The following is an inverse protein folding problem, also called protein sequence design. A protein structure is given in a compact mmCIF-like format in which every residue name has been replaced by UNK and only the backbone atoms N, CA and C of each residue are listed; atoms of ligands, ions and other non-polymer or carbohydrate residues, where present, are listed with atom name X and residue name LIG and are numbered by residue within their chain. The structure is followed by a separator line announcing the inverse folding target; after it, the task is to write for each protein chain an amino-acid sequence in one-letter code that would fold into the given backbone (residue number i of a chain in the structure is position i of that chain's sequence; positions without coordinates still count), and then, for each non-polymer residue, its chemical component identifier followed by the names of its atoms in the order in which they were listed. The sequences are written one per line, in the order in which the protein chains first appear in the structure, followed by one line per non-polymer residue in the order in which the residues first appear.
data_IF_280875193364
#
_entry.id   IF_280875193364
#
_cell.length_a   1.000
_cell.length_b   1.000
_cell.length_c   1.000
_cell.angle_alpha   90.00
_cell.angle_beta   90.00
_cell.angle_gamma   90.00
#
_symmetry.space_group_name_H-M   'P 1'
#
loop_
_entity.id
_entity.type
_entity.pdbx_description
1 polymer ?
#
# COMPACT_ATOMS: atom_id res chain seq x y z
N UNK A 1 7.32 2.00 -4.34
CA UNK A 1 6.37 1.43 -3.03
C UNK A 1 4.95 2.47 -2.59
N UNK A 2 4.64 4.06 -3.70
CA UNK A 2 3.47 4.25 -3.41
C UNK A 2 2.45 3.48 -4.48
N UNK A 3 0.93 2.74 -4.21
CA UNK A 3 0.40 2.21 -5.54
C UNK A 3 -0.98 2.96 -5.40
N UNK A 4 -1.62 2.92 -6.55
CA UNK A 4 -3.04 3.26 -6.81
C UNK A 4 -3.82 2.26 -7.12
N UNK A 5 -5.15 2.53 -6.99
CA UNK A 5 -5.94 0.90 -7.63
C UNK A 5 -7.22 1.87 -7.12
N UNK A 6 -8.25 1.43 -7.81
CA UNK A 6 -9.89 1.59 -7.80
C UNK A 6 -10.77 0.59 -7.48
N UNK A 7 -11.91 0.52 -7.41
CA UNK A 7 -13.20 -0.40 -7.20
C UNK A 7 -14.16 0.21 -7.38
N UNK A 8 -15.52 -0.58 -8.16
CA UNK A 8 -16.68 0.20 -8.25
C UNK A 8 -17.29 0.23 -6.89
N UNK A 9 -18.28 1.05 -6.52
CA UNK A 9 -18.94 1.03 -5.06
C UNK A 9 -20.18 1.56 -5.46
N UNK A 10 -20.76 1.67 -6.22
CA UNK A 10 -22.13 1.55 -6.95
C UNK A 10 -22.27 1.63 -8.04
N UNK A 11 -23.64 0.82 -8.64
CA UNK A 11 -23.97 0.85 -10.07
C UNK A 11 -25.42 1.45 -9.99
N UNK A 12 -26.34 2.60 -10.43
CA UNK A 12 -27.25 2.64 -10.29
C UNK A 12 -28.23 2.76 -8.35
N UNK A 13 -28.78 1.68 -8.63
CA UNK A 13 -29.61 1.82 -7.20
C UNK A 13 -28.86 0.45 -6.12
N UNK A 14 -27.75 0.07 -6.76
CA UNK A 14 -27.21 -0.72 -6.59
C UNK A 14 -25.95 -0.54 -5.06
N UNK A 15 -25.70 -0.25 -3.92
CA UNK A 15 -24.51 -0.34 -3.44
C UNK A 15 -23.68 -1.76 -3.04
N UNK A 16 -22.18 -1.40 -2.67
CA UNK A 16 -21.13 -2.27 -2.43
C UNK A 16 -21.38 -2.75 -0.85
N UNK A 17 -21.18 -3.69 -0.57
CA UNK A 17 -21.35 -4.41 0.22
C UNK A 17 -19.63 -4.16 1.55
N UNK A 18 -19.86 -4.61 2.66
CA UNK A 18 -18.77 -4.84 3.26
C UNK A 18 -17.92 -5.77 2.62
N UNK A 19 -16.13 -5.40 2.21
CA UNK A 19 -15.47 -6.13 1.22
C UNK A 19 -15.61 -7.20 2.06
N UNK A 20 -14.96 -8.68 1.66
CA UNK A 20 -14.73 -9.79 1.49
C UNK A 20 -13.76 -10.11 3.10
N UNK A 21 -13.39 -10.40 4.04
CA UNK A 21 -12.45 -10.19 5.18
C UNK A 21 -11.03 -10.35 4.14
N UNK A 22 -10.71 -11.60 3.51
CA UNK A 22 -9.71 -11.88 2.74
C UNK A 22 -9.02 -10.39 2.23
N UNK A 23 -9.74 -9.57 1.88
CA UNK A 23 -9.39 -8.20 1.55
C UNK A 23 -8.90 -7.06 2.31
N UNK A 24 -9.64 -6.76 3.24
CA UNK A 24 -9.83 -5.59 3.98
C UNK A 24 -8.15 -5.10 4.09
N UNK A 25 -7.33 -6.30 4.57
CA UNK A 25 -5.93 -5.74 4.66
C UNK A 25 -5.41 -5.19 3.07
N UNK A 26 -5.94 -5.38 2.38
CA UNK A 26 -5.03 -4.82 1.03
C UNK A 26 -6.06 -3.14 0.98
N UNK A 27 -6.93 -2.75 1.37
CA UNK A 27 -7.06 -1.33 1.70
C UNK A 27 -6.00 -0.71 2.21
N UNK A 28 -5.24 -0.99 3.32
CA UNK A 28 -4.42 -0.40 4.44
C UNK A 28 -3.41 -0.59 3.34
N UNK A 29 -3.01 -2.00 3.09
CA UNK A 29 -1.41 -2.48 2.21
C UNK A 29 -1.12 -2.47 1.19
N UNK A 30 -2.02 -2.31 -0.03
CA UNK A 30 -1.88 -2.71 -1.45
C UNK A 30 -2.50 -2.21 -2.32
N UNK A 31 -3.10 -1.32 -2.92
CA UNK A 31 -4.43 -0.43 -3.53
C UNK A 31 -3.95 -1.39 -4.45
N UNK A 32 -2.83 -1.49 -5.32
CA UNK A 32 -2.36 -2.13 -6.42
C UNK A 32 -3.01 -3.68 -6.79
N UNK A 33 -2.51 -4.18 -5.79
CA UNK A 33 -3.24 -5.61 -5.20
C UNK A 33 -4.88 -5.29 -5.20
N UNK A 34 -5.21 -4.24 -4.27
CA UNK A 34 -7.19 -4.40 -4.55
C UNK A 34 -7.55 -4.42 -6.14
N UNK A 35 -6.83 -3.28 -6.66
CA UNK A 35 -7.37 -3.10 -8.11
C UNK A 35 -7.55 -4.33 -9.02
N UNK A 36 -6.35 -5.05 -8.58
CA UNK A 36 -6.40 -6.42 -9.26
C UNK A 36 -7.11 -7.36 -8.93
N UNK A 37 -7.85 -7.13 -7.92
CA UNK A 37 -9.16 -8.06 -7.35
C UNK A 37 -10.19 -7.41 -8.03
N UNK A 38 -10.38 -6.17 -8.24
CA UNK A 38 -11.28 -5.76 -8.65
C UNK A 38 -11.21 -5.79 -10.52
N UNK A 39 -10.69 -6.24 -10.88
CA UNK A 39 -10.35 -6.55 -12.52
C UNK A 39 -10.65 -7.90 -12.75
N UNK A 40 -10.39 -8.71 -11.31
CA UNK A 40 -11.61 -9.97 -11.80
C UNK A 40 -12.85 -9.88 -11.92
N UNK A 41 -13.51 -8.77 -12.14
CA UNK A 41 -15.32 -8.30 -11.77
C UNK A 41 -14.87 -7.58 -13.30
N UNK A 42 -15.94 -7.69 -14.13
CA UNK A 42 -16.65 -6.76 -15.35
C UNK A 42 -17.08 -5.53 -14.92
N UNK A 43 -17.59 -5.60 -14.19
CA UNK A 43 -18.19 -4.14 -13.06
C UNK A 43 -17.42 -3.54 -12.30
N UNK A 44 -15.70 -4.36 -12.04
CA UNK A 44 -14.96 -3.68 -10.87
C UNK A 44 -15.40 -4.36 -9.64
N UNK A 45 -16.39 -4.94 -9.14
CA UNK A 45 -16.34 -4.96 -7.92
C UNK A 45 -15.78 -6.12 -6.93
N UNK A 46 -16.07 -6.04 -5.52
CA UNK A 46 -15.00 -6.43 -4.48
C UNK A 46 -15.31 -7.93 -4.23
N UNK A 47 -16.65 -8.15 -4.54
CA UNK A 47 -17.57 -9.43 -4.25
C UNK A 47 -18.54 -10.05 -5.16
N UNK A 48 -18.84 -11.38 -5.68
CA UNK A 48 -19.43 -12.06 -6.61
C UNK A 48 -21.35 -11.09 -6.07
N UNK A 49 -21.36 -11.19 -4.83
CA UNK A 49 -22.44 -10.55 -4.79
C UNK A 49 -22.83 -8.92 -5.44
N UNK A 50 -21.43 -8.45 -5.07
CA UNK A 50 -21.67 -6.85 -5.63
C UNK A 50 -21.69 -7.06 -7.15
N UNK A 51 -20.74 -8.02 -7.72
CA UNK A 51 -20.75 -8.18 -8.99
C UNK A 51 -22.00 -8.42 -9.80
N UNK A 52 -22.71 -9.32 -8.92
CA UNK A 52 -23.89 -9.79 -9.71
C UNK A 52 -25.33 -8.87 -9.30
N UNK A 53 -25.47 -7.95 -8.50
CA UNK A 53 -25.82 -6.76 -8.07
C UNK A 53 -25.93 -5.68 -8.64
N UNK A 54 -24.57 -5.44 -9.45
CA UNK A 54 -24.64 -3.74 -10.47
C UNK A 54 -24.93 -4.47 -11.67
N UNK A 55 -24.66 -6.15 -12.39
CA UNK A 55 -25.20 -6.14 -13.38
C UNK A 55 -26.71 -6.58 -13.87
N UNK A 56 -27.07 -6.38 -12.68
CA UNK A 56 -28.93 -6.17 -12.69
C UNK A 56 -29.06 -5.42 -13.01
N UNK A 57 -28.80 -4.10 -12.75
CA UNK A 57 -28.46 -2.60 -12.75
C UNK A 57 -28.51 -2.30 -14.36
N UNK A 58 -27.36 -2.73 -14.58
CA UNK A 58 -26.74 -2.39 -15.96
C UNK A 58 -27.95 -3.15 -17.13
N UNK A 59 -28.31 -3.98 -16.70
CA UNK A 59 -28.90 -5.12 -17.43
C UNK A 59 -30.27 -4.41 -17.76
N UNK A 60 -30.65 -4.11 -16.59
CA UNK A 60 -32.56 -3.38 -16.57
C UNK A 60 -32.08 -2.00 -17.39
N UNK A 61 -31.54 -1.24 -16.94
CA UNK A 61 -30.74 -0.37 -18.32
C UNK A 61 -31.09 -0.32 -19.51
N UNK A 62 -29.92 -1.57 -19.72
CA UNK A 62 -30.10 -1.80 -21.37
C UNK A 62 -31.49 -2.29 -21.56
N UNK A 63 -32.28 -3.26 -20.88
CA UNK A 63 -33.58 -3.56 -21.53
C UNK A 63 -34.91 -2.13 -22.03
N UNK A 64 -34.49 -1.25 -20.32
CA UNK A 64 -35.27 -0.45 -20.67
C UNK A 64 -35.01 0.91 -21.69
N UNK A 65 -33.97 0.62 -22.36
CA UNK A 65 -33.26 1.41 -23.52
C UNK A 65 -32.63 3.11 -22.49
N UNK A 66 -31.85 2.52 -21.53
CA UNK A 66 -31.31 3.99 -20.36
C UNK A 66 -30.20 3.77 -20.34
N UNK A 67 -29.47 4.71 -19.74
CA UNK A 67 -27.88 4.19 -19.27
C UNK A 67 -27.96 4.17 -18.08
N UNK A 68 -26.48 4.24 -17.07
CA UNK A 68 -26.91 3.76 -15.87
C UNK A 68 -25.66 4.89 -15.09
N UNK A 69 -25.32 5.22 -13.97
CA UNK A 69 -24.40 5.93 -13.40
C UNK A 69 -24.13 4.98 -12.21
N UNK A 70 -22.90 5.72 -11.41
CA UNK A 70 -22.36 5.21 -10.30
C UNK A 70 -21.87 5.63 -9.38
N UNK A 71 -20.67 5.03 -8.44
CA UNK A 71 -19.69 5.53 -7.86
C UNK A 71 -18.70 4.88 -7.82
N UNK A 72 -17.32 5.10 -7.53
CA UNK A 72 -16.32 4.48 -7.66
C UNK A 72 -15.52 5.33 -6.51
N UNK A 73 -14.63 4.40 -5.46
CA UNK A 73 -13.33 4.89 -4.90
C UNK A 73 -11.88 4.78 -5.32
N UNK A 74 -10.58 5.42 -5.56
CA UNK A 74 -9.59 5.68 -5.83
C UNK A 74 -8.89 5.70 -4.66
N UNK A 75 -7.69 4.44 -4.06
CA UNK A 75 -6.91 4.42 -2.90
C UNK A 75 -6.13 4.80 -3.44
N UNK A 76 -5.14 5.43 -2.20
CA UNK A 76 -3.15 5.48 -2.41
C UNK A 76 -2.86 4.78 -1.65
N UNK A 77 -2.07 3.82 -1.28
CA UNK A 77 -1.03 3.43 -0.27
C UNK A 77 0.53 3.48 -0.41
N UNK A 78 0.96 4.01 0.63
CA UNK A 78 2.75 3.85 0.70
C UNK A 78 2.72 5.37 0.65
N UNK A 79 2.34 6.53 0.78
CA UNK A 79 2.56 7.57 1.28
C UNK A 79 2.92 7.95 2.54
N UNK A 80 4.12 8.66 2.76
CA UNK A 80 4.84 9.33 4.14
C UNK A 80 3.20 10.37 4.42
N UNK A 81 3.08 10.71 5.86
CA UNK A 81 2.62 12.02 6.22
C UNK A 81 3.52 13.02 5.74
N UNK A 82 2.99 14.49 5.26
CA UNK A 82 2.73 15.99 5.16
C UNK A 82 3.52 15.72 3.35
N UNK A 83 3.13 15.05 2.56
CA UNK A 83 2.52 15.47 1.52
C UNK A 83 1.44 16.20 0.92
N UNK A 84 1.25 17.35 0.27
CA UNK A 84 0.79 18.62 -0.56
C UNK A 84 1.06 19.15 1.02
N UNK A 85 0.31 20.50 0.98
CA UNK A 85 0.36 21.85 1.88
C UNK A 85 -0.89 21.84 2.78
N UNK A 86 -1.24 22.95 3.68
CA UNK A 86 -2.26 23.69 4.42
C UNK A 86 -1.72 24.94 4.11
N UNK A 87 -0.99 25.55 3.63
CA UNK A 87 -0.60 27.42 3.56
C UNK A 87 -1.67 27.83 2.81
N UNK A 88 -2.19 27.41 1.83
CA UNK A 88 -3.26 28.17 0.81
C UNK A 88 -4.01 27.14 0.05
N UNK A 89 -4.92 27.81 0.41
CA UNK A 89 -5.85 27.02 -0.19
C UNK A 89 -5.99 25.95 -1.57
N UNK A 90 -5.51 26.80 -2.69
CA UNK A 90 -5.58 25.89 -3.85
C UNK A 90 -4.53 25.10 -4.13
N UNK A 91 -3.27 24.97 -3.41
CA UNK A 91 -2.16 23.88 -2.94
C UNK A 91 -2.81 22.82 -2.15
N UNK A 92 -3.73 22.81 -1.79
CA UNK A 92 -4.14 21.82 -0.44
C UNK A 92 -4.49 20.45 -1.70
N UNK A 93 -3.36 19.52 -0.81
CA UNK A 93 -4.21 18.10 -1.52
C UNK A 93 -5.43 17.52 -1.51
N UNK A 94 -6.29 17.67 -0.93
CA UNK A 94 -7.67 17.66 -1.00
C UNK A 94 -8.45 18.26 -1.81
N UNK A 95 -7.66 19.37 -1.76
CA UNK A 95 -8.30 20.62 -3.19
C UNK A 95 -7.90 20.33 -4.53
N UNK A 96 -6.80 19.56 -4.76
CA UNK A 96 -5.84 19.00 -5.90
C UNK A 96 -6.95 17.95 -6.37
N UNK A 97 -6.80 16.64 -5.42
CA UNK A 97 -7.49 15.90 -5.54
C UNK A 97 -9.05 15.52 -6.17
N UNK A 98 -9.64 16.58 -5.27
CA UNK A 98 -11.19 17.12 -6.28
C UNK A 98 -10.88 17.44 -7.22
N UNK A 99 -9.97 18.60 -7.63
CA UNK A 99 -9.92 19.15 -9.02
C UNK A 99 -9.87 17.92 -9.89
N UNK A 100 -9.04 16.83 -9.55
CA UNK A 100 -8.38 15.77 -10.70
C UNK A 100 -9.60 14.99 -11.09
N UNK A 101 -10.38 14.61 -9.85
CA UNK A 101 -11.09 13.20 -10.29
C UNK A 101 -12.75 14.07 -10.88
N UNK A 102 -12.83 15.48 -10.05
CA UNK A 102 -13.85 16.37 -11.31
C UNK A 102 -13.88 16.65 -12.36
N UNK A 103 -12.60 16.80 -12.53
CA UNK A 103 -12.74 16.86 -14.32
C UNK A 103 -12.52 16.04 -15.28
N UNK A 104 -12.95 14.77 -14.38
CA UNK A 104 -13.49 13.33 -15.59
C UNK A 104 -14.42 13.56 -15.76
N UNK A 105 -14.77 13.28 -17.55
CA UNK A 105 -16.20 13.62 -17.95
C UNK A 105 -16.91 12.86 -17.26
N UNK A 106 -18.18 13.29 -16.82
CA UNK A 106 -19.77 12.62 -16.37
C UNK A 106 -19.14 13.33 -14.69
N UNK A 107 -18.27 12.79 -14.23
CA UNK A 107 -18.16 13.77 -12.32
C UNK A 107 -18.91 14.46 -12.00
N UNK A 108 -20.03 14.13 -11.13
CA UNK A 108 -21.06 15.10 -10.31
C UNK A 108 -20.46 15.74 -9.39
N UNK A 109 -19.70 14.67 -8.28
CA UNK A 109 -19.30 15.02 -6.98
C UNK A 109 -18.22 13.65 -6.49
N UNK A 110 -17.01 14.61 -5.50
CA UNK A 110 -16.11 13.76 -5.07
C UNK A 110 -16.45 14.08 -3.87
N UNK A 111 -16.30 12.88 -2.94
CA UNK A 111 -15.77 12.80 -2.06
C UNK A 111 -14.07 12.80 -1.50
N UNK A 112 -13.74 13.04 -0.12
CA UNK A 112 -12.86 12.81 0.52
C UNK A 112 -13.03 11.64 1.78
N UNK A 113 -12.23 10.90 1.64
CA UNK A 113 -12.90 9.85 2.95
C UNK A 113 -14.06 9.85 3.35
N UNK A 114 -14.89 9.91 4.44
CA UNK A 114 -15.98 9.83 4.30
C UNK A 114 -17.14 10.23 3.39
N UNK A 115 -16.55 11.44 3.09
CA UNK A 115 -17.19 12.68 2.18
C UNK A 115 -18.70 13.23 3.08
N UNK A 116 -19.47 13.42 2.47
CA UNK A 116 -20.89 13.46 2.99
C UNK A 116 -21.10 12.75 4.14
N UNK A 117 -20.68 11.57 4.69
CA UNK A 117 -21.07 10.84 6.12
C UNK A 117 -20.57 11.70 6.95
N UNK A 118 -19.38 12.13 6.89
CA UNK A 118 -18.16 12.98 8.19
C UNK A 118 -19.65 14.16 8.43
N UNK A 119 -20.23 14.80 7.28
CA UNK A 119 -21.40 16.03 7.51
C UNK A 119 -22.24 15.87 8.61
N UNK A 120 -22.81 14.61 8.30
CA UNK A 120 -23.96 13.95 9.19
C UNK A 120 -23.87 13.46 10.67
N UNK A 121 -22.79 13.51 10.46
CA UNK A 121 -22.16 12.74 12.37
C UNK A 121 -21.50 14.07 13.29
N UNK A 122 -21.56 13.50 14.17
CA UNK A 122 -20.97 14.50 15.37
C UNK A 122 -19.46 14.18 15.32
N UNK A 123 -18.58 15.55 16.06
CA UNK A 123 -16.84 15.64 15.82
C UNK A 123 -16.64 14.48 16.26
N UNK A 124 -16.93 13.37 17.53
CA UNK A 124 -17.00 12.65 18.11
C UNK A 124 -16.62 11.39 17.76
N UNK A 125 -17.07 11.09 15.96
CA UNK A 125 -17.29 10.32 15.33
C UNK A 125 -17.13 10.27 13.87
N UNK A 126 -16.30 11.21 13.45
CA UNK A 126 -15.59 11.86 11.99
C UNK A 126 -14.42 11.86 12.24
N UNK A 127 -13.64 12.35 13.48
CA UNK A 127 -12.34 12.28 13.63
C UNK A 127 -11.32 11.16 13.70
N UNK A 128 -10.37 11.04 13.03
CA UNK A 128 -9.61 9.53 13.26
C UNK A 128 -8.63 9.90 14.56
N UNK A 129 -8.66 9.55 15.78
CA UNK A 129 -8.05 9.59 17.11
C UNK A 129 -6.75 9.10 16.81
N UNK A 130 -5.33 9.25 17.55
CA UNK A 130 -4.35 9.06 17.50
C UNK A 130 -3.84 8.57 18.62
N UNK A 131 -3.38 7.39 18.59
CA UNK A 131 -2.40 6.27 19.58
C UNK A 131 -1.47 6.04 19.30
N UNK A 132 -0.14 6.24 20.11
CA UNK A 132 0.93 5.90 20.57
C UNK A 132 1.23 4.53 20.43
N UNK A 133 1.62 3.44 18.95
CA UNK A 133 1.97 2.19 18.84
C UNK A 133 2.85 1.99 18.42
N UNK A 134 4.10 0.88 18.40
CA UNK A 134 5.05 0.29 17.29
C UNK A 134 6.35 1.15 17.08
N UNK A 135 6.50 2.49 17.50
CA UNK A 135 7.33 3.37 17.35
C UNK A 135 6.94 4.64 16.45
N UNK A 136 5.54 4.69 16.31
CA UNK A 136 4.63 5.67 15.75
C UNK A 136 3.51 6.49 16.11
N UNK A 137 2.89 7.06 15.42
CA UNK A 137 1.59 7.09 15.60
C UNK A 137 0.52 6.26 14.72
N UNK A 138 -0.38 5.68 15.46
CA UNK A 138 -1.64 4.67 14.72
C UNK A 138 -2.89 5.58 14.84
N UNK A 139 -3.81 5.14 13.53
CA UNK A 139 -5.03 5.70 13.66
C UNK A 139 -5.76 4.83 13.72
N UNK A 140 -6.96 4.23 14.75
CA UNK A 140 -7.54 3.02 14.58
C UNK A 140 -8.92 3.15 13.85
N UNK A 141 -8.78 4.22 13.13
CA UNK A 141 -10.17 4.41 11.70
C UNK A 141 -9.18 5.42 10.85
N UNK A 142 -9.76 5.65 9.49
CA UNK A 142 -9.68 6.55 8.60
C UNK A 142 -10.89 7.09 7.77
N UNK A 143 -11.57 7.85 8.86
CA UNK A 143 -12.70 8.62 8.18
C UNK A 143 -12.30 9.78 7.45
N UNK A 144 -11.05 10.40 7.77
CA UNK A 144 -10.33 11.48 6.76
C UNK A 144 -9.76 11.42 5.58
N UNK A 145 -10.03 10.34 5.09
CA UNK A 145 -9.38 9.46 3.78
C UNK A 145 -8.02 9.74 3.77
N UNK A 146 -7.19 9.35 4.75
CA UNK A 146 -5.32 9.62 4.85
C UNK A 146 -4.74 11.37 4.62
N UNK A 147 -6.17 12.28 4.49
CA UNK A 147 -5.84 13.04 4.79
C UNK A 147 -6.32 14.59 5.75
N UNK A 148 -5.44 15.18 6.43
CA UNK A 148 -6.03 15.62 7.79
C UNK A 148 -5.12 17.75 6.83
N UNK A 149 -5.98 18.60 7.20
CA UNK A 149 -5.49 19.96 6.99
C UNK A 149 -4.92 20.22 5.37
N UNK A 150 -5.33 19.46 4.37
CA UNK A 150 -4.69 19.38 3.12
C UNK A 150 -3.13 18.86 2.96
N UNK A 151 -2.92 17.56 3.81
CA UNK A 151 -1.67 17.14 4.36
C UNK A 151 -2.28 15.54 4.17
N UNK A 152 -1.27 14.79 3.57
CA UNK A 152 -1.00 13.41 3.97
C UNK A 152 -0.70 12.82 5.81
N UNK A 153 -1.41 12.47 6.40
CA UNK A 153 -1.61 11.70 7.57
C UNK A 153 -0.96 10.48 7.97
N UNK A 154 -0.58 9.99 6.96
CA UNK A 154 -0.20 8.66 6.78
C UNK A 154 -0.87 7.27 6.70
N UNK A 155 -2.25 7.65 6.92
CA UNK A 155 -2.76 6.51 6.11
C UNK A 155 -3.41 6.30 5.13
N UNK A 156 -3.87 5.23 4.35
CA UNK A 156 -4.08 4.95 3.10
C UNK A 156 -5.19 6.53 2.80
N UNK A 157 -4.96 6.64 1.65
CA UNK A 157 -5.51 8.20 1.19
C UNK A 157 -6.63 7.29 -0.02
N UNK A 158 -7.47 7.93 0.72
CA UNK A 158 -8.47 7.56 -0.25
C UNK A 158 -10.08 8.54 -0.36
N UNK A 159 -10.27 8.87 -1.99
CA UNK A 159 -11.40 9.78 -2.77
C UNK A 159 -12.64 9.40 -3.91
N UNK A 160 -13.54 9.66 -3.71
CA UNK A 160 -14.47 8.92 -4.30
C UNK A 160 -15.07 9.66 -4.96
N UNK A 161 -15.60 9.05 -6.57
CA UNK A 161 -15.83 9.95 -7.88
C UNK A 161 -17.69 9.09 -7.89
N UNK A 162 -18.49 10.25 -7.81
CA UNK A 162 -19.71 10.10 -8.53
C UNK A 162 -20.07 10.50 -9.88
N UNK A 163 -20.41 9.40 -11.00
CA UNK A 163 -20.51 9.39 -12.23
C UNK A 163 -21.96 9.42 -12.65
N UNK A 164 -22.48 10.44 -13.33
CA UNK A 164 -23.59 10.27 -13.68
C UNK A 164 -24.05 9.65 -14.93
N UNK A 165 -25.10 8.88 -15.49
CA UNK A 165 -25.14 8.64 -16.58
C UNK A 165 -24.65 8.85 -17.56
N UNK A 166 -24.16 8.66 -18.90
CA UNK A 166 -23.46 8.90 -20.14
C UNK A 166 -25.11 9.63 -20.74
N UNK A 167 -24.59 10.72 -21.14
CA UNK A 167 -26.01 11.64 -21.32
C UNK A 167 -26.74 11.07 -22.92
N UNK A 168 -25.87 10.20 -23.55
CA UNK A 168 -26.72 9.17 -24.95
C UNK A 168 -27.77 8.30 -24.01
N UNK A 169 -28.87 9.00 -24.13
CA UNK A 169 -29.86 7.54 -23.78
C UNK A 169 -29.98 7.20 -25.30
N UNK A 170 -30.28 5.58 -25.14
CA UNK A 170 -30.70 5.33 -26.39
C UNK A 170 -32.36 5.54 -26.86
N UNK A 171 -33.57 6.05 -25.38
CA UNK A 171 -34.08 6.57 -25.88
C UNK A 171 -34.82 7.93 -26.40
N UNK A 172 -33.77 8.53 -26.68
CA UNK A 172 -33.59 9.73 -27.25
C UNK A 172 -34.39 11.08 -26.21
N UNK A 173 -33.45 11.89 -25.57
CA UNK A 173 -34.15 12.55 -25.02
C UNK A 173 -35.05 14.20 -25.92
N UNK A 174 -35.47 14.36 -25.30
CA UNK A 174 -36.04 16.02 -26.24
C UNK A 174 -34.97 17.00 -26.22
N UNK A 175 -34.50 18.12 -27.70
CA UNK A 175 -33.40 18.92 -27.89
C UNK A 175 -34.26 19.92 -28.59
N UNK A 176 -33.52 20.28 -29.32
CA UNK A 176 -33.74 21.59 -30.37
C UNK A 176 -32.88 21.34 -31.33
N UNK A 177 -33.31 21.43 -32.70
CA UNK A 177 -32.35 21.91 -33.78
C UNK A 177 -31.72 23.52 -33.55
N UNK A 178 -30.61 23.28 -33.59
CA UNK A 178 -29.86 24.50 -33.30
C UNK A 178 -29.77 25.48 -34.73
N UNK A 179 -29.80 25.00 -35.63
CA UNK A 179 -30.29 25.59 -36.92
C UNK A 179 -31.20 26.91 -37.06
N UNK A 180 -32.47 25.88 -36.97
CA UNK A 180 -33.87 26.37 -36.75
C UNK A 180 -34.78 26.95 -35.66
N UNK A 181 -34.33 26.49 -34.73
CA UNK A 181 -34.61 26.54 -33.39
C UNK A 181 -35.99 25.41 -32.84
N UNK A 182 -36.08 24.21 -33.67
CA UNK A 182 -37.22 23.15 -33.99
C UNK A 182 -36.88 22.05 -32.87
N UNK A 183 -38.10 21.67 -32.24
CA UNK A 183 -37.92 20.55 -31.67
C UNK A 183 -37.60 19.46 -31.83
N UNK A 184 -36.67 18.83 -31.69
CA UNK A 184 -36.20 17.81 -32.20
C UNK A 184 -35.64 16.59 -31.08
N UNK A 185 -35.10 15.16 -31.60
CA UNK A 185 -34.37 14.43 -30.44
C UNK A 185 -32.92 14.60 -30.48
N UNK A 186 -32.32 14.17 -29.18
CA UNK A 186 -31.43 14.49 -29.26
C UNK A 186 -30.70 13.39 -29.56
N UNK A 187 -29.53 13.56 -30.41
CA UNK A 187 -28.69 12.89 -31.36
C UNK A 187 -27.68 11.26 -30.22
N UNK A 188 -27.75 10.42 -31.11
CA UNK A 188 -27.54 8.96 -30.22
C UNK A 188 -25.92 8.66 -30.82
N UNK A 189 -25.29 9.30 -30.08
CA UNK A 189 -24.01 9.17 -30.17
C UNK A 189 -22.97 7.91 -29.83
N UNK A 190 -22.67 7.05 -28.67
CA UNK A 190 -22.15 6.40 -28.00
C UNK A 190 -23.45 5.01 -27.33
N UNK A 191 -23.20 3.95 -27.44
CA UNK A 191 -23.90 2.88 -27.09
C UNK A 191 -23.64 1.83 -26.01
N UNK A 192 -23.21 2.49 -25.02
CA UNK A 192 -22.43 1.90 -23.69
C UNK A 192 -23.30 2.41 -22.79
N UNK A 193 -24.02 1.09 -21.72
CA UNK A 193 -25.22 1.28 -21.01
C UNK A 193 -24.57 1.83 -19.66
N UNK A 194 -23.69 1.72 -18.85
CA UNK A 194 -22.70 2.02 -18.22
C UNK A 194 -21.41 2.17 -18.44
N UNK A 195 -20.58 3.39 -17.80
CA UNK A 195 -18.55 3.51 -18.03
C UNK A 195 -17.96 4.07 -16.58
N UNK A 196 -18.90 3.33 -15.76
CA UNK A 196 -18.49 3.67 -13.91
C UNK A 196 -17.10 2.72 -13.69
N UNK A 197 -16.99 1.12 -14.17
CA UNK A 197 -15.89 0.61 -14.05
C UNK A 197 -14.42 1.54 -15.01
N UNK A 198 -14.55 1.62 -15.84
CA UNK A 198 -13.63 2.64 -16.87
C UNK A 198 -13.75 3.68 -16.06
N UNK A 199 -14.29 4.52 -15.80
CA UNK A 199 -14.12 5.91 -14.83
C UNK A 199 -13.29 6.19 -13.78
N UNK A 200 -13.48 4.71 -12.94
CA UNK A 200 -12.44 4.09 -11.89
C UNK A 200 -11.46 4.17 -12.17
N UNK A 201 -10.91 3.44 -13.42
CA UNK A 201 -9.19 3.35 -13.82
C UNK A 201 -8.76 4.65 -14.16
N UNK A 202 -10.11 5.40 -15.21
CA UNK A 202 -9.26 7.34 -15.28
C UNK A 202 -9.38 7.61 -13.85
N UNK A 203 -9.54 7.72 -13.30
CA UNK A 203 -10.09 7.94 -11.56
C UNK A 203 -8.70 7.22 -11.07
N UNK A 204 -8.08 6.69 -11.45
CA UNK A 204 -6.73 6.07 -10.37
C UNK A 204 -5.38 6.47 -11.32
N UNK A 205 -5.88 7.20 -12.44
CA UNK A 205 -4.74 8.04 -13.52
C UNK A 205 -4.41 9.09 -13.18
N UNK A 206 -5.74 10.20 -13.00
CA UNK A 206 -5.93 11.23 -12.25
C UNK A 206 -5.28 11.65 -11.06
N UNK A 207 -5.48 10.83 -10.40
CA UNK A 207 -5.29 10.58 -9.39
C UNK A 207 -3.88 10.50 -8.72
N UNK A 208 -3.00 9.22 -9.67
CA UNK A 208 -1.63 8.82 -9.85
C UNK A 208 -0.77 10.46 -9.84
N UNK A 209 -1.63 10.43 -11.08
CA UNK A 209 -0.82 12.15 -11.66
C UNK A 209 -0.92 13.12 -10.76
N UNK A 210 -1.69 13.97 -9.81
CA UNK A 210 -2.05 14.90 -8.70
C UNK A 210 -1.01 14.11 -7.88
N UNK A 211 -0.96 12.75 -6.89
CA UNK A 211 0.04 12.80 -5.99
C UNK A 211 1.70 12.48 -6.25
N UNK A 212 1.88 12.24 -7.66
CA UNK A 212 3.39 12.25 -8.14
C UNK A 212 3.31 13.62 -8.20
N UNK A 213 2.75 14.98 -8.68
CA UNK A 213 3.14 15.78 -8.61
C UNK A 213 3.76 16.75 -7.46
N UNK A 214 2.78 16.34 -6.30
CA UNK A 214 2.90 16.51 -4.85
C UNK A 214 4.43 15.95 -4.10
N UNK A 215 4.38 14.59 -4.71
CA UNK A 215 5.55 13.99 -4.39
C UNK A 215 6.86 14.90 -4.75
N UNK A 216 6.89 15.11 -6.15
CA UNK A 216 8.43 15.90 -6.99
C UNK A 216 7.94 16.90 -6.12
N UNK A 217 6.76 18.04 -5.56
CA UNK A 217 6.98 19.37 -5.40
C UNK A 217 7.41 19.21 -3.61
N UNK A 218 7.07 18.09 -2.76
CA UNK A 218 7.75 17.95 -1.58
C UNK A 218 9.06 17.29 -1.46
N UNK A 219 9.24 16.70 -2.34
CA UNK A 219 10.97 15.93 -2.32
C UNK A 219 11.38 16.10 -3.49
N UNK A 220 11.44 16.89 -3.99
CA UNK A 220 12.02 17.46 -5.27
C UNK A 220 13.20 16.25 -5.88
N UNK A 221 14.79 16.80 -6.20
CA UNK A 221 15.84 15.37 -6.89
C UNK A 221 15.08 15.65 -8.37
N UNK A 222 16.51 15.10 -9.08
CA UNK A 222 16.33 15.47 -10.69
C UNK A 222 16.80 13.89 -10.95
N UNK A 223 17.03 12.70 -10.07
CA UNK A 223 16.51 11.23 -10.61
C UNK A 223 16.10 10.58 -9.58
N UNK A 224 15.55 9.43 -10.07
CA UNK A 224 15.14 8.32 -9.33
C UNK A 224 15.84 7.97 -8.06
N UNK A 225 16.94 7.53 -7.80
CA UNK A 225 17.94 7.50 -7.20
C UNK A 225 17.73 8.61 -5.67
N UNK A 226 17.31 10.10 -6.24
CA UNK A 226 17.69 10.53 -5.42
C UNK A 226 16.14 11.01 -4.88
N UNK A 227 15.05 11.10 -5.40
CA UNK A 227 13.88 11.12 -5.07
C UNK A 227 13.66 9.17 -4.17
N UNK A 228 14.12 8.33 -4.20
CA UNK A 228 14.14 6.87 -3.20
C UNK A 228 14.18 7.52 -2.19
N UNK A 229 15.65 8.54 -2.12
CA UNK A 229 16.55 8.79 -1.30
C UNK A 229 15.28 9.55 -0.23
N UNK A 230 14.63 10.91 -0.53
CA UNK A 230 14.48 11.84 -0.47
C UNK A 230 12.66 11.18 0.35
N UNK A 231 12.09 10.14 -0.24
CA UNK A 231 11.55 9.52 0.18
C UNK A 231 11.04 8.15 1.20
N UNK A 232 12.57 7.94 1.42
CA UNK A 232 13.28 7.13 2.53
C UNK A 232 13.06 8.13 3.83
N UNK A 233 13.47 8.61 3.24
CA UNK A 233 13.85 10.10 4.92
C UNK A 233 12.39 10.44 4.87
N UNK A 234 11.72 10.93 4.11
CA UNK A 234 10.45 11.37 4.76
C UNK A 234 9.50 10.61 5.86
N UNK A 235 9.93 8.80 5.32
CA UNK A 235 9.76 7.68 6.08
C UNK A 235 10.16 7.87 7.22
N UNK A 236 11.01 8.04 7.58
CA UNK A 236 12.35 7.99 8.52
C UNK A 236 11.88 9.00 9.34
N UNK A 237 11.60 10.63 9.06
CA UNK A 237 11.01 11.39 9.81
C UNK A 237 9.64 11.07 10.55
N UNK A 238 8.68 10.69 9.76
CA UNK A 238 7.52 10.17 10.38
C UNK A 238 7.55 9.52 11.21
N UNK A 239 8.29 8.69 11.74
CA UNK A 239 8.81 7.63 12.82
C UNK A 239 8.69 8.55 14.46
N UNK A 240 8.22 9.15 14.57
CA UNK A 240 8.12 10.04 16.34
C UNK A 240 8.79 9.31 17.28
N UNK A 241 8.97 7.97 17.33
CA UNK A 241 9.55 7.21 18.77
C UNK A 241 10.00 6.31 18.34
N UNK A 242 11.22 5.31 19.45
CA UNK A 242 12.36 4.63 19.15
C UNK A 242 11.46 3.24 18.25
N UNK A 243 11.93 2.73 17.47
CA UNK A 243 10.90 1.76 16.48
C UNK A 243 11.71 0.29 16.45
N UNK A 244 11.01 -0.65 15.93
CA UNK A 244 11.68 -2.03 16.16
C UNK A 244 12.97 -1.98 15.08
N UNK A 245 13.85 -2.70 14.87
CA UNK A 245 14.98 -2.88 14.27
C UNK A 245 15.33 -4.33 13.59
N UNK A 246 14.67 -4.04 12.03
CA UNK A 246 14.14 -5.49 11.03
C UNK A 246 15.54 -5.89 10.92
N UNK A 247 16.10 -6.96 10.43
CA UNK A 247 17.00 -7.45 9.77
C UNK A 247 16.94 -8.17 8.54
N UNK A 248 17.61 -7.62 7.32
CA UNK A 248 17.29 -8.15 6.38
C UNK A 248 18.14 -8.84 5.48
N UNK A 249 18.02 -9.37 4.06
CA UNK A 249 19.62 -10.15 3.63
C UNK A 249 19.27 -10.92 3.14
N UNK A 250 19.88 -11.82 1.95
CA UNK A 250 19.86 -12.94 1.15
C UNK A 250 19.98 -14.58 2.79
N UNK A 251 19.46 -15.31 2.42
CA UNK A 251 19.50 -16.85 3.43
C UNK A 251 21.15 -17.12 3.39
N UNK A 252 21.72 -17.39 4.66
CA UNK A 252 22.97 -17.21 4.72
C UNK A 252 23.92 -16.12 4.98
N UNK A 253 23.21 -15.12 5.09
CA UNK A 253 23.46 -13.33 5.77
C UNK A 253 23.99 -12.96 7.14
N UNK A 254 23.65 -14.40 7.83
CA UNK A 254 24.03 -14.18 9.47
C UNK A 254 23.06 -13.36 10.00
N UNK A 255 21.32 -13.50 9.55
CA UNK A 255 21.08 -12.84 10.51
C UNK A 255 19.94 -13.29 11.58
N UNK A 256 19.95 -14.75 11.68
CA UNK A 256 19.66 -15.73 12.72
C UNK A 256 20.84 -15.62 13.93
N UNK A 257 21.97 -15.12 13.91
CA UNK A 257 23.42 -14.94 14.75
C UNK A 257 23.64 -14.11 14.68
N UNK A 258 23.21 -12.94 14.09
CA UNK A 258 23.63 -11.26 14.63
C UNK A 258 22.55 -10.82 15.15
N UNK A 259 21.28 -11.62 14.86
CA UNK A 259 19.75 -11.05 15.73
C UNK A 259 20.23 -10.60 17.32
N UNK A 260 20.69 -12.05 17.81
CA UNK A 260 20.50 -12.04 19.28
C UNK A 260 21.61 -11.33 19.60
N UNK A 261 22.46 -11.06 18.98
CA UNK A 261 23.85 -10.04 19.55
C UNK A 261 23.14 -8.71 19.83
N UNK A 262 22.47 -8.27 18.46
CA UNK A 262 21.95 -6.96 18.41
C UNK A 262 21.26 -6.90 19.55
N UNK A 263 20.28 -7.81 19.65
CA UNK A 263 19.18 -7.51 20.79
C UNK A 263 19.55 -7.62 21.72
N UNK A 264 20.87 -7.96 22.39
CA UNK A 264 21.70 -7.94 23.68
C UNK A 264 22.32 -6.35 23.44
N UNK A 265 22.98 -6.40 22.68
CA UNK A 265 23.70 -4.80 22.59
C UNK A 265 22.68 -3.44 22.52
N UNK A 266 21.72 -4.29 22.18
CA UNK A 266 20.19 -2.51 22.18
C UNK A 266 18.97 -2.89 23.07
N UNK A 267 19.38 -4.10 24.38
CA UNK A 267 18.69 -4.38 25.48
C UNK A 267 17.11 -4.58 24.93
N UNK A 268 16.84 -5.03 23.82
CA UNK A 268 15.61 -5.28 22.64
C UNK A 268 15.48 -6.99 22.96
N UNK A 269 13.89 -7.66 22.83
CA UNK A 269 13.74 -8.92 22.87
C UNK A 269 13.96 -9.14 20.97
N UNK A 270 14.30 -10.21 21.10
CA UNK A 270 14.64 -10.89 19.66
C UNK A 270 13.32 -11.83 19.07
N UNK A 271 12.85 -11.31 17.61
CA UNK A 271 11.76 -12.45 17.42
C UNK A 271 12.99 -12.56 15.73
N UNK A 272 12.54 -14.24 15.95
CA UNK A 272 12.87 -14.85 14.87
C UNK A 272 11.85 -15.28 13.98
N UNK A 273 11.35 -14.54 12.67
CA UNK A 273 10.09 -14.56 12.06
C UNK A 273 10.20 -15.73 11.33
N UNK A 274 10.96 -16.72 11.05
CA UNK A 274 11.11 -18.11 11.04
C UNK A 274 10.51 -18.60 12.03
N UNK A 275 11.14 -18.84 12.71
CA UNK A 275 10.85 -19.68 14.37
C UNK A 275 9.74 -19.49 15.28
N UNK A 276 9.28 -17.93 15.09
CA UNK A 276 7.69 -17.98 14.89
C UNK A 276 6.94 -18.33 14.41
N UNK A 277 6.90 -18.03 12.89
CA UNK A 277 5.86 -18.92 11.87
C UNK A 277 5.57 -20.53 12.25
N UNK A 278 6.99 -20.98 12.45
CA UNK A 278 6.97 -22.85 12.61
C UNK A 278 6.02 -23.02 13.87
N UNK A 279 6.71 -22.20 14.99
CA UNK A 279 5.99 -22.30 16.47
C UNK A 279 4.29 -22.39 16.15
N UNK A 280 4.27 -21.29 15.37
CA UNK A 280 2.50 -20.66 15.16
C UNK A 280 1.76 -21.71 14.38
N UNK A 281 3.08 -22.47 13.10
CA UNK A 281 2.00 -23.73 12.73
C UNK A 281 2.15 -24.91 13.02
N UNK A 282 3.03 -25.16 13.77
CA UNK A 282 3.05 -26.40 14.75
C UNK A 282 3.75 -27.43 13.44
N UNK A 283 4.63 -26.76 12.28
CA UNK A 283 5.20 -27.35 11.42
C UNK A 283 6.69 -26.60 10.86
N UNK A 284 7.54 -26.85 10.21
CA UNK A 284 8.76 -26.59 9.64
C UNK A 284 8.22 -25.62 8.72
N UNK A 285 8.87 -24.64 8.23
CA UNK A 285 9.05 -23.38 7.13
C UNK A 285 9.02 -24.51 6.16
N UNK A 286 9.79 -25.70 5.01
CA UNK A 286 9.79 -25.94 4.12
C UNK A 286 7.77 -27.02 4.31
N UNK A 287 7.32 -27.56 4.82
CA UNK A 287 6.22 -28.34 5.44
C UNK A 287 4.91 -27.47 4.69
N UNK A 288 5.46 -25.88 5.65
CA UNK A 288 4.55 -24.67 4.87
C UNK A 288 3.93 -24.56 3.59
N UNK A 289 5.08 -24.12 3.06
CA UNK A 289 5.46 -24.28 1.39
C UNK A 289 5.46 -24.98 0.73
N UNK A 290 5.01 -26.10 1.29
CA UNK A 290 4.66 -27.42 0.42
C UNK A 290 3.07 -27.79 0.48
N UNK A 291 2.92 -27.41 1.35
CA UNK A 291 1.23 -26.74 1.57
C UNK A 291 0.18 -26.16 1.18
N UNK A 292 1.25 -25.30 0.82
CA UNK A 292 0.49 -23.57 0.86
C UNK A 292 1.04 -22.87 -0.09
N UNK A 293 2.07 -23.45 -0.87
CA UNK A 293 2.69 -22.54 -1.74
C UNK A 293 3.13 -21.42 -1.03
N UNK A 294 3.68 -20.52 -2.12
CA UNK A 294 4.70 -19.45 -1.85
C UNK A 294 3.96 -18.23 -1.49
N UNK A 295 2.62 -18.01 -1.57
CA UNK A 295 1.76 -16.91 -1.76
C UNK A 295 0.66 -17.06 -0.31
N UNK A 296 0.70 -18.45 0.06
CA UNK A 296 0.37 -19.19 1.19
C UNK A 296 1.22 -18.63 2.00
N UNK A 297 2.11 -18.67 2.54
CA UNK A 297 3.64 -18.84 3.06
C UNK A 297 3.52 -17.22 3.35
N UNK A 298 3.68 -16.36 2.19
CA UNK A 298 3.84 -15.07 1.77
C UNK A 298 2.79 -14.17 2.70
N UNK A 299 1.07 -14.74 2.83
CA UNK A 299 -0.03 -14.34 3.92
C UNK A 299 0.66 -14.50 5.00
N UNK A 300 1.04 -15.71 5.27
CA UNK A 300 1.55 -15.50 6.70
C UNK A 300 2.89 -15.01 7.45
N UNK A 301 3.28 -15.13 6.67
CA UNK A 301 4.45 -14.06 7.28
C UNK A 301 4.23 -12.31 7.20
N UNK A 302 3.28 -11.80 6.04
CA UNK A 302 2.77 -10.48 6.26
C UNK A 302 1.75 -10.24 7.96
N UNK A 303 0.81 -11.67 7.85
CA UNK A 303 0.15 -11.09 9.14
C UNK A 303 0.84 -11.24 10.54
N UNK A 304 1.81 -11.88 10.61
CA UNK A 304 2.57 -11.99 11.68
C UNK A 304 3.74 -11.03 11.94
N UNK A 305 3.96 -10.19 10.62
CA UNK A 305 4.58 -8.94 10.86
C UNK A 305 3.51 -7.69 11.30
N UNK A 306 2.74 -7.89 11.00
CA UNK A 306 1.36 -7.03 11.06
C UNK A 306 0.91 -6.95 12.94
N UNK A 307 1.34 -8.42 13.19
CA UNK A 307 1.29 -8.32 14.40
C UNK A 307 2.56 -7.87 15.71
N UNK A 308 3.76 -8.08 14.81
CA UNK A 308 4.95 -7.96 15.33
C UNK A 308 4.66 -6.09 15.32
N UNK A 309 4.57 -5.76 14.65
CA UNK A 309 4.61 -3.82 14.39
C UNK A 309 3.56 -3.66 14.82
N UNK A 310 2.71 -3.78 15.91
CA UNK A 310 2.12 -3.50 17.05
C UNK A 310 2.09 -3.88 18.23
N UNK A 311 3.59 -4.58 18.13
CA UNK A 311 3.99 -4.94 19.76
C UNK A 311 5.18 -4.18 20.32
N UNK A 312 5.28 -4.35 20.96
CA UNK A 312 6.57 -4.03 22.11
C UNK A 312 7.49 -3.91 21.18
N UNK A 313 8.94 -3.31 20.99
CA UNK A 313 10.25 -2.93 20.17
C UNK A 313 10.62 -4.10 20.60
N UNK A 314 11.42 -4.09 19.24
CA UNK A 314 12.24 -5.79 19.17
C UNK A 314 13.20 -5.68 18.23
N UNK A 315 14.31 -6.48 18.37
CA UNK A 315 15.27 -6.77 17.31
C UNK A 315 14.29 -7.91 16.56
N UNK A 316 13.84 -7.69 14.94
CA UNK A 316 13.00 -8.92 14.81
C UNK A 316 14.43 -9.00 12.84
N UNK A 317 13.89 -10.31 13.29
CA UNK A 317 15.14 -11.40 12.04
C UNK A 317 13.98 -11.54 10.95
N UNK A 318 14.36 -11.16 9.59
CA UNK A 318 13.12 -11.33 8.41
C UNK A 318 13.87 -12.11 7.90
N UNK A 319 12.51 -13.25 7.35
CA UNK A 319 13.00 -14.24 6.13
C UNK A 319 13.92 -13.59 5.15
N UNK A 320 14.72 -14.26 4.35
CA UNK A 320 15.04 -13.92 3.50
C UNK A 320 14.38 -13.60 1.90
N UNK A 321 13.24 -13.76 2.10
CA UNK A 321 12.44 -13.14 1.23
C UNK A 321 11.05 -12.33 1.43
N UNK A 322 10.84 -11.88 2.63
CA UNK A 322 9.80 -11.63 3.61
C UNK A 322 9.81 -9.42 2.80
N UNK A 323 10.77 -9.20 3.03
CA UNK A 323 10.45 -8.25 2.29
C UNK A 323 10.45 -7.88 0.41
N UNK A 324 9.90 -8.87 -0.10
CA UNK A 324 9.33 -8.96 -1.42
C UNK A 324 7.84 -8.92 -1.30
N UNK A 325 7.27 -8.82 -0.32
CA UNK A 325 5.41 -8.44 0.05
C UNK A 325 5.58 -7.40 0.28
N UNK A 326 4.65 -6.51 -0.20
CA UNK A 326 4.42 -5.20 -0.38
C UNK A 326 3.82 -5.58 1.21
N UNK A 327 2.75 -6.07 1.78
CA UNK A 327 2.46 -6.18 3.09
C UNK A 327 3.72 -5.54 4.33
N UNK A 328 4.67 -6.40 4.18
CA UNK A 328 5.49 -6.63 4.90
C UNK A 328 6.42 -5.39 5.04
N UNK A 329 6.68 -4.87 3.55
CA UNK A 329 7.45 -3.27 3.77
C UNK A 329 6.40 -2.50 4.30
N UNK A 330 5.16 -2.23 3.92
CA UNK A 330 3.75 -1.48 5.11
C UNK A 330 4.47 -1.41 6.00
N UNK A 331 4.44 -2.42 6.53
CA UNK A 331 4.74 -2.61 8.61
C UNK A 331 6.02 -2.38 8.98
N UNK A 332 6.83 -2.67 7.80
CA UNK A 332 8.22 -2.26 8.33
C UNK A 332 8.35 -0.73 8.44
N UNK A 333 8.28 -0.46 7.48
CA UNK A 333 8.90 0.81 7.27
C UNK A 333 7.90 2.24 8.10
N UNK A 334 7.10 1.37 8.90
CA UNK A 334 6.26 2.33 9.43
C UNK A 334 6.40 1.95 11.32
N UNK A 335 6.89 1.15 11.51
CA UNK A 335 7.06 0.54 12.99
C UNK A 335 8.42 0.34 13.54
N UNK A 336 9.74 0.63 11.78
CA UNK A 336 11.04 0.44 12.59
C UNK A 336 11.95 0.97 11.81
N UNK A 337 13.01 0.81 12.03
CA UNK A 337 14.54 0.93 11.19
C UNK A 337 14.81 -0.69 10.20
N UNK A 338 14.94 -0.73 9.15
CA UNK A 338 15.12 -1.59 8.24
C UNK A 338 16.98 -1.89 7.84
N UNK A 339 17.99 -2.75 8.64
CA UNK A 339 19.08 -2.82 8.74
C UNK A 339 19.47 -4.07 7.73
N UNK A 340 19.98 -3.58 6.40
CA UNK A 340 20.65 -5.00 5.15
C UNK A 340 22.01 -5.46 5.89
N UNK A 341 21.96 -6.96 6.50
CA UNK A 341 22.80 -7.71 5.90
C UNK A 341 23.60 -7.63 4.31
N UNK A 342 24.67 -7.20 4.12
CA UNK A 342 25.33 -7.49 2.44
C UNK A 342 25.93 -8.41 2.57
N UNK A 343 25.87 -9.60 2.07
CA UNK A 343 27.18 -10.29 2.29
C UNK A 343 26.85 -11.27 0.88
N UNK A 344 28.43 -11.18 0.42
CA UNK A 344 28.49 -12.19 -0.65
C UNK A 344 27.87 -13.82 -0.83
N UNK A 345 27.83 -13.81 -2.85
CA UNK A 345 26.58 -14.92 -2.59
C UNK A 345 27.62 -16.32 -1.87
N UNK A 346 28.67 -16.28 -2.50
CA UNK A 346 29.46 -17.43 -1.90
C UNK A 346 29.24 -17.51 -0.68
N UNK A 347 29.79 -16.42 0.16
CA UNK A 347 29.83 -16.75 1.51
C UNK A 347 28.60 -17.58 2.28
N UNK A 348 27.43 -16.70 1.45
CA UNK A 348 26.15 -17.29 1.61
C UNK A 348 25.69 -18.48 1.45
N UNK A 349 26.36 -18.81 -0.18
CA UNK A 349 25.53 -20.42 -0.13
C UNK A 349 27.15 -21.46 0.40
N UNK A 350 28.00 -21.15 0.85
CA UNK A 350 28.65 -22.12 2.34
C UNK A 350 27.91 -21.91 3.33
N UNK A 351 27.16 -21.22 3.98
CA UNK A 351 26.75 -20.72 5.11
C UNK A 351 25.19 -21.66 5.07
N UNK A 352 24.76 -21.79 4.25
CA UNK A 352 23.30 -22.04 3.98
C UNK A 352 23.27 -23.62 3.50
N UNK A 353 24.48 -24.02 2.94
CA UNK A 353 24.82 -25.78 2.40
C UNK A 353 24.35 -26.44 4.01
N UNK A 354 24.76 -26.18 5.17
CA UNK A 354 24.74 -26.93 6.63
C UNK A 354 23.12 -27.04 7.19
N UNK A 355 22.48 -26.27 6.09
CA UNK A 355 21.05 -26.59 6.96
C UNK A 355 19.70 -26.33 6.23
N UNK A 356 19.67 -25.95 5.06
CA UNK A 356 17.83 -25.88 4.46
C UNK A 356 18.00 -26.83 2.99
N UNK A 357 16.59 -27.36 3.16
CA UNK A 357 16.50 -27.95 1.82
C UNK A 357 15.77 -27.15 0.40
N UNK A 358 15.42 -26.19 0.73
CA UNK A 358 15.52 -25.24 -0.56
C UNK A 358 16.58 -25.05 -1.50
N UNK A 359 17.78 -25.08 -0.76
CA UNK A 359 19.27 -24.87 -2.10
C UNK A 359 20.04 -26.38 -1.98
N UNK A 360 18.95 -27.03 -2.24
CA UNK A 360 19.18 -28.39 -2.78
C UNK A 360 19.90 -28.57 -4.16
N UNK A 361 20.88 -29.35 -4.86
CA UNK A 361 21.58 -29.01 -6.32
C UNK A 361 22.99 -28.31 -5.95
N UNK A 362 22.38 -26.63 -6.91
CA UNK A 362 23.03 -26.16 -6.90
C UNK A 362 23.07 -24.21 -6.31
N UNK A 363 23.09 -24.46 -4.97
CA UNK A 363 23.18 -23.35 -3.69
C UNK A 363 23.76 -22.55 -4.10
N UNK A 364 24.70 -22.32 -4.93
CA UNK A 364 25.57 -20.72 -5.52
C UNK A 364 24.55 -20.34 -6.63
N UNK A 365 24.41 -20.85 -7.51
CA UNK A 365 23.11 -20.49 -9.22
C UNK A 365 21.70 -20.13 -8.40
N UNK A 366 21.33 -21.11 -7.46
CA UNK A 366 20.00 -20.72 -6.94
C UNK A 366 20.40 -19.48 -6.20
N UNK A 367 21.37 -19.06 -4.96
CA UNK A 367 21.58 -17.86 -4.58
C UNK A 367 21.81 -16.43 -5.46
N UNK A 368 22.74 -17.07 -6.66
CA UNK A 368 23.14 -15.68 -7.79
C UNK A 368 21.55 -15.13 -7.95
N UNK A 369 20.78 -16.11 -8.26
CA UNK A 369 19.65 -15.71 -9.19
C UNK A 369 18.41 -15.19 -7.93
N UNK A 370 18.52 -15.32 -6.94
CA UNK A 370 17.97 -14.47 -5.67
C UNK A 370 18.54 -13.35 -5.78
N UNK A 371 19.88 -13.05 -5.46
CA UNK A 371 20.60 -11.69 -5.49
C UNK A 371 20.52 -10.81 -6.25
N UNK A 372 20.57 -11.38 -7.77
CA UNK A 372 19.87 -10.47 -9.04
C UNK A 372 19.08 -10.09 -8.83
N UNK A 373 17.94 -10.65 -8.08
CA UNK A 373 16.52 -10.07 -7.98
C UNK A 373 16.14 -9.26 -6.63
N UNK A 374 16.73 -9.38 -5.71
CA UNK A 374 16.68 -9.37 -4.13
C UNK A 374 17.30 -7.89 -3.78
N UNK A 375 18.80 -7.82 -4.29
CA UNK A 375 19.67 -6.76 -3.34
C UNK A 375 19.46 -6.18 -4.22
N UNK A 376 18.81 -5.55 -5.53
CA UNK A 376 18.11 -3.67 -5.91
C UNK A 376 17.30 -3.64 -4.74
N UNK A 377 16.29 -4.57 -4.35
CA UNK A 377 15.38 -4.35 -3.78
C UNK A 377 15.76 -3.57 -2.49
N UNK A 378 17.04 -4.77 -1.53
CA UNK A 378 17.36 -4.17 -0.48
C UNK A 378 18.23 -3.15 0.00
N UNK A 379 19.01 -2.54 -1.03
CA UNK A 379 19.61 -1.07 -1.10
C UNK A 379 18.97 -0.18 -1.88
N UNK A 380 17.27 -0.54 -1.91
CA UNK A 380 16.02 0.86 -2.44
C UNK A 380 15.21 0.98 -1.41
N UNK A 381 15.22 -0.25 -0.35
CA UNK A 381 13.93 -0.17 1.35
C UNK A 381 14.85 -0.20 2.74
N UNK A 382 16.20 -0.50 2.60
CA UNK A 382 16.97 -0.89 3.84
C UNK A 382 17.15 1.08 3.95
N UNK A 383 17.11 1.13 5.67
CA UNK A 383 17.26 2.63 6.19
C UNK A 383 19.00 2.15 6.61
N UNK A 384 19.91 1.24 6.62
CA UNK A 384 20.95 1.08 6.31
C UNK A 384 21.61 -0.13 6.19
N UNK A 385 23.07 0.01 5.28
CA UNK A 385 23.58 -1.04 4.98
C UNK A 385 24.77 -1.48 6.04
N UNK A 386 25.17 -2.59 5.94
CA UNK A 386 26.13 -3.50 7.30
C UNK A 386 26.61 -4.63 6.16
N UNK A 387 28.05 -4.15 5.64
CA UNK A 387 28.62 -5.08 4.96
C UNK A 387 29.35 -6.61 6.01
N UNK A 388 29.46 -7.76 5.72
CA UNK A 388 29.44 -8.76 6.68
C UNK A 388 30.48 -9.58 6.71
N UNK A 389 31.16 -9.12 5.03
CA UNK A 389 32.37 -9.92 4.84
C UNK A 389 33.85 -9.33 5.78
N UNK A 390 34.30 -10.54 6.00
CA UNK A 390 35.81 -10.22 6.97
C UNK A 390 35.30 -9.53 8.32
N UNK A 391 33.93 -9.75 8.93
CA UNK A 391 33.39 -9.38 10.19
C UNK A 391 33.07 -10.33 10.87
N UNK A 392 33.44 -10.55 11.60
CA UNK A 392 32.70 -11.79 13.44
C UNK A 392 31.13 -11.30 13.29
N UNK A 393 30.47 -11.73 13.81
CA UNK A 393 28.93 -11.69 14.05
C UNK A 393 28.79 -10.74 15.31
N UNK A 394 29.88 -10.84 15.99
CA UNK A 394 29.39 -9.53 17.03
C UNK A 394 30.27 -8.31 16.23
N UNK A 395 31.18 -8.15 15.58
CA UNK A 395 31.57 -7.03 15.42
C UNK A 395 30.68 -6.70 13.98
N UNK A 396 29.88 -7.15 13.18
CA UNK A 396 28.43 -7.30 12.43
C UNK A 396 27.81 -6.73 13.29
N UNK A 397 26.74 -7.33 14.56
CA UNK A 397 25.99 -6.13 15.58
C UNK A 397 25.99 -5.37 16.16
N UNK A 398 28.03 -5.13 16.89
CA UNK A 398 28.25 -3.88 16.49
C UNK A 398 27.99 -2.71 15.56
N UNK A 399 28.10 -2.97 14.52
CA UNK A 399 27.95 -2.15 13.46
C UNK A 399 25.93 -1.93 12.88
N UNK A 400 25.86 -2.84 13.22
CA UNK A 400 24.22 -2.71 13.09
C UNK A 400 23.53 -1.68 14.13
N UNK A 401 23.99 -2.26 16.07
CA UNK A 401 24.28 -0.99 17.19
C UNK A 401 24.11 0.36 16.99
N UNK A 402 25.51 0.42 15.90
CA UNK A 402 25.79 2.20 15.76
C UNK A 402 24.83 2.57 14.62
N UNK A 403 24.78 1.93 13.76
CA UNK A 403 23.74 2.61 12.85
C UNK A 403 22.24 2.46 13.13
N UNK A 404 21.57 1.85 13.96
CA UNK A 404 20.43 2.42 14.67
C UNK A 404 20.84 3.51 15.27
N UNK A 405 21.67 3.47 16.21
CA UNK A 405 22.03 4.66 17.22
C UNK A 405 22.07 5.95 16.37
N UNK A 406 22.69 6.11 15.11
CA UNK A 406 22.93 6.76 14.23
C UNK A 406 21.73 7.90 13.87
N UNK A 407 20.40 6.46 13.17
CA UNK A 407 19.10 6.69 12.39
C UNK A 407 18.10 7.57 13.71
N UNK A 408 18.49 6.99 14.81
CA UNK A 408 17.77 7.36 16.34
C UNK A 408 17.90 9.20 16.41
N UNK A 409 19.29 9.30 16.52
CA UNK A 409 19.98 10.63 16.80
C UNK A 409 19.44 11.25 15.74
N UNK A 410 19.22 11.00 14.37
CA UNK A 410 18.74 11.83 13.69
C UNK A 410 17.50 12.16 13.44
N UNK A 411 16.57 11.93 14.37
CA UNK A 411 15.42 12.06 14.53
C UNK A 411 14.96 14.02 14.77
N UNK A 412 13.98 14.42 13.99
CA UNK A 412 13.95 15.94 13.94
C UNK A 412 13.11 16.67 14.94
N UNK A 413 12.59 15.91 15.69
CA UNK A 413 11.65 16.44 16.69
C UNK A 413 12.59 15.53 18.00
N UNK A 414 13.75 16.85 18.78
CA UNK A 414 13.76 16.48 19.90
C UNK A 414 13.98 17.76 20.77
#
# INVERSE_FOLDING_TARGET
DVRVGSFVTSIGEAHATEPPAGLRDLFDEDADALALEADKSSVRALSPRDDEAFRVQIERAQQERDTVGGTFEVRVTGLPPGVGTYAQHDLRLDGLLARALASIPAIKAVELGDGFRNAELFGSKVHDPMDRKGGGIARPTNHAGGLEGGITNGEPLFVRGAMKPIATVPAALRSVDLKNGEADAAHVERSDTCAVPAAAVVGEAVVALAVAEELFAKLGGDSLAELQAALRLAWRRARLLEGHVYLCGLPGSGKSTVGPLLANLLGLPLIDLDARLEKSAGRSVPEIFSAEGEDGFRAREAAQVREISRGPRSVVALGGGAVTSRAIRHHVRRSGHLIWLRAPVDLCAGRAAAGRPLLAGDPAGKLAALASTREPLYARISDAQIDVEGLSPEQVARACAAAVRSLEAERAWR
#
